data_IF_126127374504
#
_entry.id   IF_126127374504
#
_cell.length_a   1.000
_cell.length_b   1.000
_cell.length_c   1.000
_cell.angle_alpha   90.00
_cell.angle_beta   90.00
_cell.angle_gamma   90.00
#
_symmetry.space_group_name_H-M   'P 1'
#
loop_
_entity.id
_entity.type
_entity.pdbx_description
1 polymer ?
#
# COMPACT_ATOMS: atom_id res chain seq x y z
N UNK A 1 -34.47 5.08 -5.71
CA UNK A 1 -32.91 4.38 -5.01
C UNK A 1 -32.15 5.04 -4.62
N UNK A 2 -31.48 6.91 -4.79
CA UNK A 2 -30.44 7.02 -4.96
C UNK A 2 -29.70 6.88 -3.70
N UNK A 3 -29.96 6.62 -2.46
CA UNK A 3 -29.04 6.93 -1.13
C UNK A 3 -28.17 5.82 -1.21
N UNK A 4 -28.62 4.32 -1.39
CA UNK A 4 -27.64 3.30 -1.34
C UNK A 4 -26.38 3.70 -2.35
N UNK A 5 -26.73 4.20 -3.53
CA UNK A 5 -24.76 4.18 -4.35
C UNK A 5 -23.90 5.31 -3.74
N UNK A 6 -24.85 6.56 -3.13
CA UNK A 6 -24.18 7.71 -2.25
C UNK A 6 -23.37 7.02 -0.71
N UNK A 7 -24.42 6.29 -0.53
CA UNK A 7 -23.07 5.61 1.08
C UNK A 7 -22.42 4.27 0.59
N UNK A 8 -22.42 3.79 -0.62
CA UNK A 8 -21.94 2.69 -1.00
C UNK A 8 -20.21 3.27 -1.42
N UNK A 9 -20.33 4.38 -2.50
CA UNK A 9 -19.16 5.46 -3.09
C UNK A 9 -18.38 6.15 -1.43
N UNK A 10 -19.21 6.82 -0.48
CA UNK A 10 -18.68 6.92 0.34
C UNK A 10 -17.91 6.46 1.43
N UNK A 11 -18.37 5.12 1.35
CA UNK A 11 -17.41 4.24 1.98
C UNK A 11 -16.84 3.57 1.39
N UNK A 12 -16.40 3.38 0.24
CA UNK A 12 -15.22 2.75 -0.60
C UNK A 12 -13.94 4.45 -0.29
N UNK A 13 -14.29 5.37 -1.07
CA UNK A 13 -13.68 6.16 -0.55
C UNK A 13 -12.96 6.61 0.80
N UNK A 14 -13.48 6.35 2.27
CA UNK A 14 -13.20 6.16 3.16
C UNK A 14 -12.51 5.26 3.29
N UNK A 15 -12.77 3.55 2.97
CA UNK A 15 -11.65 2.58 3.15
C UNK A 15 -10.65 2.73 2.16
N UNK A 16 -10.13 3.37 1.30
CA UNK A 16 -9.02 3.80 0.48
C UNK A 16 -8.30 4.44 1.29
N UNK A 17 -9.20 5.63 1.92
CA UNK A 17 -8.00 6.58 2.79
C UNK A 17 -7.49 5.97 3.64
N UNK A 18 -8.06 5.05 4.47
CA UNK A 18 -7.94 4.28 6.03
C UNK A 18 -6.48 2.67 5.47
N UNK A 19 -7.27 1.83 4.84
CA UNK A 19 -7.01 0.63 4.06
C UNK A 19 -5.35 0.63 4.17
N UNK A 20 -4.93 1.79 3.10
CA UNK A 20 -3.52 1.74 2.65
C UNK A 20 -2.56 1.94 3.91
N UNK A 21 -2.86 2.82 4.60
CA UNK A 21 -1.81 3.50 5.20
C UNK A 21 -1.99 2.11 6.60
N UNK A 22 -2.95 1.51 6.99
CA UNK A 22 -3.29 0.62 8.09
C UNK A 22 -2.00 -1.06 7.54
N UNK A 23 -2.53 -0.86 6.47
CA UNK A 23 -1.98 -2.37 6.13
C UNK A 23 -0.27 -1.91 5.97
N UNK A 24 0.30 -0.79 5.61
CA UNK A 24 1.75 -0.36 5.85
C UNK A 24 2.28 -0.53 7.04
N UNK A 25 1.12 0.60 7.99
CA UNK A 25 1.59 -0.07 9.42
C UNK A 25 1.40 -0.91 10.11
N UNK A 26 0.82 -2.19 9.89
CA UNK A 26 0.51 -3.40 10.22
C UNK A 26 1.77 -4.26 9.61
N UNK A 27 2.14 -4.50 7.93
CA UNK A 27 3.31 -4.86 7.41
C UNK A 27 4.83 -4.24 8.23
N UNK A 28 4.99 -3.33 8.43
CA UNK A 28 6.13 -2.93 9.11
C UNK A 28 5.97 -3.54 10.76
N UNK A 29 5.05 -3.76 11.40
CA UNK A 29 5.00 -4.22 12.73
C UNK A 29 5.20 -5.29 12.39
N UNK A 30 4.88 -6.20 11.11
CA UNK A 30 5.20 -7.51 11.48
C UNK A 30 6.65 -7.71 10.91
N UNK A 31 7.10 -6.76 10.22
CA UNK A 31 8.29 -7.09 9.46
C UNK A 31 9.42 -6.91 10.93
N UNK A 32 9.15 -6.13 11.64
CA UNK A 32 9.67 -5.80 12.66
C UNK A 32 9.89 -6.76 13.91
N UNK A 33 8.75 -7.86 13.95
CA UNK A 33 9.01 -8.64 14.87
C UNK A 33 9.48 -10.28 14.05
N UNK A 34 8.89 -10.13 12.98
CA UNK A 34 9.76 -11.50 12.19
C UNK A 34 11.19 -11.54 11.94
N UNK A 35 11.59 -10.46 11.54
CA UNK A 35 12.95 -9.79 12.08
C UNK A 35 13.65 -10.05 12.93
N UNK A 36 13.35 -10.02 14.31
CA UNK A 36 13.32 -10.36 15.37
C UNK A 36 13.69 -12.25 16.21
N UNK A 37 12.38 -12.99 14.89
CA UNK A 37 11.95 -13.89 15.68
C UNK A 37 13.13 -15.20 14.24
N UNK A 38 14.10 -14.86 13.98
CA UNK A 38 14.75 -15.29 12.68
C UNK A 38 14.00 -15.79 11.48
N UNK A 39 13.16 -15.27 11.18
CA UNK A 39 12.43 -15.12 9.25
C UNK A 39 13.46 -14.60 8.75
N UNK A 40 13.51 -15.41 7.57
CA UNK A 40 14.68 -14.93 6.64
C UNK A 40 14.39 -13.82 6.17
N UNK A 41 14.91 -13.20 5.67
CA UNK A 41 15.12 -11.90 4.98
C UNK A 41 14.64 -11.56 3.93
N UNK A 42 14.55 -12.84 2.96
CA UNK A 42 14.57 -12.82 1.50
C UNK A 42 13.08 -13.03 1.75
N UNK A 43 12.51 -13.55 2.94
CA UNK A 43 10.80 -13.40 2.45
C UNK A 43 10.26 -12.37 3.01
N UNK A 44 10.81 -11.46 3.90
CA UNK A 44 10.38 -10.39 4.34
C UNK A 44 10.30 -9.32 3.07
N UNK A 45 11.68 -9.57 2.33
CA UNK A 45 12.09 -8.87 0.98
C UNK A 45 10.94 -9.12 -0.14
N UNK A 46 11.04 -9.89 -0.30
CA UNK A 46 9.98 -10.77 -1.32
C UNK A 46 8.49 -10.75 -1.24
N UNK A 47 7.86 -10.86 0.26
CA UNK A 47 6.53 -9.70 0.63
C UNK A 47 6.20 -8.64 0.41
N UNK A 48 7.72 -7.60 0.77
CA UNK A 48 7.37 -6.01 0.71
C UNK A 48 7.44 -5.91 -0.82
N UNK A 49 8.01 -6.93 -1.94
CA UNK A 49 8.48 -6.98 -3.27
C UNK A 49 7.38 -6.39 -4.14
N UNK A 50 6.13 -7.88 -3.56
CA UNK A 50 5.09 -8.25 -4.15
C UNK A 50 3.65 -7.74 -3.74
N UNK A 51 3.50 -7.22 -2.33
CA UNK A 51 2.42 -7.03 -1.51
C UNK A 51 1.52 -5.46 -1.63
N UNK A 52 2.73 -4.76 -1.82
CA UNK A 52 2.55 -3.18 -2.25
C UNK A 52 2.03 -3.27 -4.09
N UNK A 53 2.53 -3.93 -4.99
CA UNK A 53 1.76 -3.66 -5.99
C UNK A 53 0.67 -4.33 -5.98
N UNK A 54 0.39 -5.37 -5.78
CA UNK A 54 -1.05 -5.74 -5.92
C UNK A 54 -2.18 -5.05 -4.97
N UNK A 55 -1.79 -4.51 -3.97
CA UNK A 55 -2.55 -3.39 -3.50
C UNK A 55 -2.72 -2.25 -4.15
N UNK A 56 -1.76 -2.00 -4.59
CA UNK A 56 -2.06 -0.82 -5.62
C UNK A 56 -3.13 -0.81 -6.80
N UNK A 57 -2.99 -1.89 -7.55
CA UNK A 57 -3.67 -2.98 -8.49
C UNK A 57 -5.18 -2.85 -7.64
N UNK A 58 -5.26 -3.81 -6.90
CA UNK A 58 -6.85 -3.73 -6.71
C UNK A 58 -7.04 -2.61 -5.72
N UNK A 59 -6.42 -1.51 -5.77
CA UNK A 59 -7.11 -0.33 -4.77
C UNK A 59 -8.16 0.79 -6.49
N UNK A 60 -7.36 0.37 -7.57
CA UNK A 60 -7.73 0.85 -8.74
C UNK A 60 -9.11 -0.39 -9.28
N UNK A 61 -8.83 -0.94 -9.26
CA UNK A 61 -10.02 -1.92 -10.14
C UNK A 61 -11.19 -2.02 -8.46
N UNK A 62 -10.93 -2.45 -7.43
CA UNK A 62 -12.21 -2.44 -7.04
C UNK A 62 -12.68 -1.15 -5.73
N UNK A 63 -11.63 -0.22 -5.38
CA UNK A 63 -12.25 0.96 -4.97
C UNK A 63 -12.43 2.31 -5.43
N UNK A 64 -11.88 2.53 -7.06
CA UNK A 64 -11.93 3.47 -7.58
C UNK A 64 -13.10 3.46 -8.58
N UNK A 65 -13.97 4.06 -8.61
CA UNK A 65 -15.39 3.96 -10.01
C UNK A 65 -14.84 4.89 -10.32
N UNK A 66 -14.48 5.00 -12.18
CA UNK A 66 -14.22 5.58 -13.03
C UNK A 66 -15.50 5.99 -13.53
N UNK A 67 -16.70 5.53 -13.24
CA UNK A 67 -17.70 6.13 -14.02
C UNK A 67 -18.62 6.86 -13.17
N UNK A 68 -18.12 6.77 -11.87
CA UNK A 68 -19.11 8.19 -11.08
C UNK A 68 -17.72 8.85 -9.62
N UNK A 69 -16.84 9.10 -10.25
CA UNK A 69 -16.00 9.89 -9.91
C UNK A 69 -15.75 11.14 -10.34
N UNK A 70 -15.16 12.33 -10.25
CA UNK A 70 -14.61 13.02 -11.17
C UNK A 70 -13.28 13.17 -11.60
N UNK A 71 -13.38 14.22 -12.19
CA UNK A 71 -11.62 14.44 -13.22
C UNK A 71 -10.45 15.00 -12.12
N UNK A 72 -11.27 15.68 -10.93
CA UNK A 72 -10.51 16.07 -9.35
C UNK A 72 -10.37 14.36 -8.74
N UNK A 73 -10.85 13.98 -8.49
CA UNK A 73 -10.97 12.46 -7.48
C UNK A 73 -10.04 11.88 -8.48
N UNK A 74 -9.85 11.81 -9.48
CA UNK A 74 -9.31 10.79 -10.59
C UNK A 74 -7.59 11.53 -10.10
N UNK A 75 -6.96 12.90 -10.23
CA UNK A 75 -5.77 13.35 -10.18
C UNK A 75 -5.69 13.01 -8.25
N UNK A 76 -6.83 13.21 -7.63
CA UNK A 76 -6.01 12.91 -5.71
C UNK A 76 -5.72 11.39 -5.99
N UNK A 77 -6.38 10.86 -6.63
CA UNK A 77 -6.29 9.22 -6.80
C UNK A 77 -4.83 8.56 -7.22
N UNK A 78 -4.65 9.79 -8.50
CA UNK A 78 -3.20 9.21 -9.23
C UNK A 78 -2.07 10.04 -8.53
N UNK A 79 -2.37 11.16 -7.83
CA UNK A 79 -1.18 11.66 -6.66
C UNK A 79 -1.13 10.36 -5.79
N UNK A 80 -2.07 10.09 -4.57
CA UNK A 80 -2.14 9.26 -3.94
C UNK A 80 -1.63 8.06 -4.36
N UNK A 81 -1.69 7.65 -5.59
CA UNK A 81 -0.77 6.27 -5.68
C UNK A 81 0.32 6.44 -6.14
N UNK A 82 1.14 7.55 -6.27
CA UNK A 82 2.35 8.09 -7.17
C UNK A 82 3.21 8.12 -5.92
N UNK A 83 2.66 9.10 -5.09
CA UNK A 83 3.34 9.21 -3.34
C UNK A 83 3.61 7.85 -3.02
N UNK A 84 2.36 6.42 -2.65
CA UNK A 84 2.80 5.66 -2.27
C UNK A 84 3.56 4.31 -2.72
N UNK A 85 3.72 4.91 -4.15
CA UNK A 85 4.61 3.99 -4.87
C UNK A 85 6.11 4.63 -4.74
N UNK A 86 6.73 5.79 -4.78
CA UNK A 86 7.57 6.57 -4.44
C UNK A 86 7.91 5.75 -3.19
N UNK A 87 7.04 6.47 -1.85
CA UNK A 87 7.70 5.93 -0.49
C UNK A 87 7.85 4.54 -0.41
N UNK A 88 7.07 3.62 -1.08
CA UNK A 88 7.22 2.10 -1.54
C UNK A 88 8.68 1.95 -1.51
N UNK A 89 9.33 2.53 -3.00
CA UNK A 89 10.31 2.28 -3.86
C UNK A 89 11.43 2.47 -2.88
N UNK A 90 11.57 3.87 -2.02
CA UNK A 90 12.31 4.23 -1.50
C UNK A 90 12.44 2.78 0.09
N UNK A 91 11.46 2.60 0.19
CA UNK A 91 11.20 1.64 1.81
C UNK A 91 12.20 0.36 1.13
N UNK A 92 11.97 -0.25 -0.52
CA UNK A 92 12.65 -1.19 -0.99
C UNK A 92 14.14 -1.54 -1.02
N UNK A 93 14.27 0.03 -1.29
CA UNK A 93 16.06 0.43 -1.65
C UNK A 93 16.45 0.06 -0.04
N UNK A 94 15.57 1.32 0.86
CA UNK A 94 16.34 0.83 2.31
C UNK A 94 16.13 -0.66 2.75
N UNK A 95 15.41 -1.79 2.27
CA UNK A 95 15.40 -2.96 2.70
C UNK A 95 16.41 -3.60 1.70
N UNK A 96 16.59 -3.24 0.94
CA UNK A 96 17.68 -4.09 0.21
C UNK A 96 19.61 -3.49 0.32
N UNK A 97 19.56 -2.33 0.85
CA UNK A 97 21.00 -1.89 1.60
C UNK A 97 21.02 -2.84 3.19
N UNK A 98 20.06 -2.72 3.88
CA UNK A 98 19.67 -3.30 5.09
C UNK A 98 19.81 -4.43 5.20
N UNK A 99 19.48 -5.45 4.23
CA UNK A 99 19.23 -6.74 3.94
C UNK A 99 20.82 -7.41 3.52
N UNK A 100 20.79 -6.91 2.27
CA UNK A 100 21.79 -7.11 1.43
C UNK A 100 23.43 -6.18 1.25
N UNK A 101 23.23 -4.73 1.89
CA UNK A 101 24.31 -4.28 1.78
C UNK A 101 25.82 -4.40 2.55
N UNK A 102 25.39 -5.75 3.23
CA UNK A 102 26.93 -6.37 4.41
C UNK A 102 26.86 -5.15 5.33
N UNK A 103 25.52 -4.65 5.87
CA UNK A 103 25.93 -3.99 7.04
C UNK A 103 25.88 -5.01 8.70
N UNK A 104 26.81 -6.04 8.43
CA UNK A 104 27.50 -6.58 9.67
C UNK A 104 27.17 -6.04 10.76
N UNK A 105 26.59 -6.12 11.55
CA UNK A 105 26.63 -5.52 12.90
C UNK A 105 27.62 -5.80 13.63
#
# INVERSE_FOLDING_TARGET
MPNNEVINKWKKAKIRKVLGPTLAVLGLIYTYRSHTNACPRELIFAAWAVLPPIWLILEYWLLFDKAEESLADFDAFRYSQTLARNLWGGFLIFLTVFYLGGWDG
#
